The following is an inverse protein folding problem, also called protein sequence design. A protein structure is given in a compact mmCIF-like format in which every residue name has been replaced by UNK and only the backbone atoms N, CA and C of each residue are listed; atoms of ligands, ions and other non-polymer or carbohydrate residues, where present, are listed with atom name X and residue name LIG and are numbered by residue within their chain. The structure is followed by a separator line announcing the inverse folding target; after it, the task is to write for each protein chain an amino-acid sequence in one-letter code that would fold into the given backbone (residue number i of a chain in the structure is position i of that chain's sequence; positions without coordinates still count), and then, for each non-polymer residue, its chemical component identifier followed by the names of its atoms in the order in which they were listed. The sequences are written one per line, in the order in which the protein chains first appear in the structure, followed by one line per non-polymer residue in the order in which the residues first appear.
data_IF_424522825926
#
_entry.id   IF_424522825926
#
_cell.length_a   1.000
_cell.length_b   1.000
_cell.length_c   1.000
_cell.angle_alpha   90.00
_cell.angle_beta   90.00
_cell.angle_gamma   90.00
#
_symmetry.space_group_name_H-M   'P 1'
#
loop_
_entity.id
_entity.type
_entity.pdbx_description
1 polymer ?
#
# COMPACT_ATOMS: atom_id res chain seq x y z
N UNK A 1 -16.04 19.41 32.27
CA UNK A 1 -15.06 17.86 32.65
C UNK A 1 -14.81 17.89 30.76
N UNK A 2 -15.49 18.32 29.87
CA UNK A 2 -14.79 18.63 28.27
C UNK A 2 -13.57 19.50 28.36
N UNK A 3 -13.55 20.91 28.80
CA UNK A 3 -12.17 21.50 28.68
C UNK A 3 -10.74 20.66 29.27
N UNK A 4 -10.84 19.89 30.11
CA UNK A 4 -9.96 18.94 30.73
C UNK A 4 -9.10 17.72 29.71
N UNK A 5 -10.09 17.55 28.79
CA UNK A 5 -9.56 16.58 27.80
C UNK A 5 -9.05 17.01 26.93
N UNK A 6 -9.66 18.47 26.16
CA UNK A 6 -8.78 19.03 25.28
C UNK A 6 -7.68 19.36 25.45
N UNK A 7 -7.54 19.78 27.13
CA UNK A 7 -5.91 20.00 27.32
C UNK A 7 -5.11 19.03 27.52
N UNK A 8 -5.31 18.13 27.84
CA UNK A 8 -5.06 16.53 27.68
C UNK A 8 -4.61 16.34 25.97
N UNK A 9 -5.22 16.10 25.61
CA UNK A 9 -5.04 16.04 23.65
C UNK A 9 -4.05 16.97 23.21
N UNK A 10 -3.84 18.42 24.06
CA UNK A 10 -2.74 19.28 23.27
C UNK A 10 -1.43 19.13 23.64
N UNK A 11 -1.14 18.16 24.89
CA UNK A 11 -0.20 17.57 25.53
C UNK A 11 0.32 16.34 23.96
N UNK A 12 -0.51 15.84 23.26
CA UNK A 12 -0.32 14.43 22.68
C UNK A 12 0.25 15.15 21.10
N UNK A 13 0.25 16.64 20.55
CA UNK A 13 0.74 17.49 19.67
C UNK A 13 2.29 17.01 20.10
N UNK A 14 2.89 17.28 21.37
CA UNK A 14 4.18 17.05 21.26
C UNK A 14 4.65 15.64 20.96
N UNK A 15 3.62 14.75 20.44
CA UNK A 15 4.22 13.37 19.65
C UNK A 15 4.04 13.80 18.28
N UNK A 16 3.97 14.63 17.54
CA UNK A 16 3.97 15.43 16.06
C UNK A 16 5.41 15.52 16.44
N UNK A 17 6.85 15.79 17.17
CA UNK A 17 7.80 16.02 17.05
C UNK A 17 8.45 14.62 16.65
N UNK A 18 7.69 14.19 16.47
CA UNK A 18 8.03 12.22 15.90
C UNK A 18 8.21 12.55 14.46
N UNK A 19 6.90 13.49 13.73
CA UNK A 19 6.63 13.64 12.70
C UNK A 19 8.15 14.93 11.58
N UNK A 20 8.92 15.29 13.01
CA UNK A 20 9.89 15.86 12.47
C UNK A 20 11.20 14.87 11.65
N UNK A 21 11.30 13.81 12.45
CA UNK A 21 11.98 12.66 11.76
C UNK A 21 11.81 12.17 9.97
N UNK A 22 10.34 12.44 9.86
CA UNK A 22 10.32 12.27 8.68
C UNK A 22 10.79 13.01 7.71
N UNK A 23 11.10 14.44 8.38
CA UNK A 23 11.76 15.63 7.53
C UNK A 23 13.32 15.13 6.94
N UNK A 24 13.99 14.26 8.05
CA UNK A 24 15.13 14.31 7.84
C UNK A 24 15.67 12.84 7.45
N UNK A 25 14.56 12.41 6.92
CA UNK A 25 14.97 11.40 6.03
C UNK A 25 14.59 11.55 4.44
N UNK A 26 15.20 11.92 3.55
CA UNK A 26 14.96 12.46 2.09
C UNK A 26 14.56 10.99 1.46
N UNK A 27 15.26 9.95 1.88
CA UNK A 27 14.37 8.93 1.65
C UNK A 27 13.04 8.52 1.52
N UNK A 28 12.05 9.07 2.01
CA UNK A 28 11.23 9.52 2.12
C UNK A 28 10.04 9.93 0.75
N UNK A 29 10.90 10.82 0.17
CA UNK A 29 10.73 11.34 -0.88
C UNK A 29 10.60 10.64 -2.59
N UNK A 30 11.90 9.20 -2.05
CA UNK A 30 11.94 8.26 -3.11
C UNK A 30 10.81 7.55 -2.64
N UNK A 31 10.71 6.97 -1.86
CA UNK A 31 9.22 6.27 -1.30
C UNK A 31 8.41 6.87 -2.00
N UNK A 32 7.57 7.84 -1.71
CA UNK A 32 6.59 8.38 -1.92
C UNK A 32 6.48 8.80 -3.48
N UNK A 33 7.85 8.71 -4.46
CA UNK A 33 7.35 8.74 -5.67
C UNK A 33 7.34 7.97 -6.46
N UNK A 34 7.88 6.57 -5.81
CA UNK A 34 7.90 5.63 -6.24
C UNK A 34 6.62 4.45 -5.82
N UNK A 35 5.52 5.58 -4.73
CA UNK A 35 3.95 5.16 -4.89
C UNK A 35 3.15 5.93 -5.80
N UNK A 36 3.32 6.77 -6.24
CA UNK A 36 3.06 7.73 -7.28
C UNK A 36 2.94 6.82 -8.37
N UNK A 37 4.47 6.07 -8.97
CA UNK A 37 4.80 6.05 -10.10
C UNK A 37 3.52 4.70 -10.03
N UNK A 38 3.59 3.53 -8.93
CA UNK A 38 2.96 2.67 -9.17
C UNK A 38 1.89 2.67 -9.13
N UNK A 39 0.69 4.21 -8.53
CA UNK A 39 -0.42 4.33 -8.60
C UNK A 39 -1.50 3.20 -9.43
N UNK A 40 -1.16 3.68 -10.89
CA UNK A 40 -1.98 2.62 -11.25
C UNK A 40 -2.71 1.42 -11.25
N UNK A 41 -1.46 0.83 -11.04
CA UNK A 41 -0.90 -0.47 -10.85
C UNK A 41 -1.44 -1.09 -9.16
N UNK A 42 -1.79 -0.44 -8.40
CA UNK A 42 -2.30 -0.14 -7.13
C UNK A 42 -3.38 -0.37 -6.95
N UNK A 43 -4.54 0.57 -7.97
CA UNK A 43 -5.37 0.85 -8.22
C UNK A 43 -6.21 -0.12 -8.25
N UNK A 44 -5.77 -0.77 -9.50
CA UNK A 44 -6.25 -1.97 -10.39
C UNK A 44 -5.94 -3.16 -9.49
N UNK A 45 -4.67 -3.44 -8.73
CA UNK A 45 -4.51 -4.56 -7.76
C UNK A 45 -6.14 -4.12 -6.51
N UNK A 46 -5.98 -3.38 -5.78
CA UNK A 46 -6.97 -3.13 -4.36
C UNK A 46 -8.14 -3.26 -5.35
N UNK A 47 -8.96 -2.54 -6.84
CA UNK A 47 -10.14 -3.01 -7.23
C UNK A 47 -10.06 -4.47 -7.79
N UNK A 48 -9.55 -5.41 -7.81
CA UNK A 48 -9.02 -6.80 -7.87
C UNK A 48 -9.58 -7.57 -6.60
N UNK A 49 -9.16 -6.82 -5.55
CA UNK A 49 -9.56 -6.93 -4.30
C UNK A 49 -10.44 -7.29 -3.85
N UNK A 50 -11.69 -5.86 -3.62
CA UNK A 50 -12.43 -5.50 -3.99
C UNK A 50 -14.00 -6.39 -4.41
N UNK A 51 -13.34 -6.98 -5.29
CA UNK A 51 -14.36 -7.60 -6.13
C UNK A 51 -14.20 -9.34 -5.72
N UNK A 52 -13.47 -9.68 -5.60
CA UNK A 52 -12.61 -10.98 -4.18
C UNK A 52 -13.84 -10.79 -3.21
N UNK A 53 -13.26 -9.63 -2.23
CA UNK A 53 -14.08 -9.50 -1.07
C UNK A 53 -15.47 -9.49 -1.44
N UNK A 54 -15.97 -8.94 -2.42
CA UNK A 54 -17.61 -8.95 -2.32
C UNK A 54 -18.15 -10.31 -3.14
N UNK A 55 -17.85 -11.18 -4.09
CA UNK A 55 -17.72 -12.45 -4.14
C UNK A 55 -17.76 -13.34 -3.13
N UNK A 56 -16.85 -13.51 -2.57
CA UNK A 56 -16.70 -14.08 -1.09
C UNK A 56 -17.82 -13.80 -0.60
N UNK A 57 -17.91 -12.70 0.17
CA UNK A 57 -18.58 -11.82 0.81
C UNK A 57 -20.28 -12.76 0.64
N UNK A 58 -20.47 -12.24 -0.45
CA UNK A 58 -22.41 -12.63 -1.40
C UNK A 58 -22.11 -14.68 -1.08
N UNK A 59 -20.82 -15.30 -1.53
CA UNK A 59 -21.06 -16.35 -0.88
C UNK A 59 -21.34 -17.04 0.06
N UNK A 60 -21.24 -16.38 0.94
CA UNK A 60 -21.37 -16.60 2.13
C UNK A 60 -22.22 -16.20 3.17
N UNK A 61 -22.86 -14.88 2.74
CA UNK A 61 -24.20 -14.62 2.83
C UNK A 61 -25.11 -15.64 2.92
N UNK A 62 -25.24 -16.42 1.07
CA UNK A 62 -25.73 -17.42 0.90
C UNK A 62 -25.58 -18.90 1.42
N UNK A 63 -24.50 -19.33 2.13
CA UNK A 63 -23.94 -20.19 2.32
C UNK A 63 -24.28 -20.78 4.25
N UNK A 64 -24.36 -19.71 4.82
CA UNK A 64 -24.42 -19.40 6.45
C UNK A 64 -25.92 -18.61 6.53
N UNK A 65 -25.98 -17.99 5.66
CA UNK A 65 -27.11 -16.86 6.43
C UNK A 65 -27.34 -16.34 7.60
N UNK A 66 -28.55 -15.90 7.67
CA UNK A 66 -28.35 -14.69 8.80
C UNK A 66 -28.24 -15.39 10.43
N UNK A 67 -28.16 -16.74 10.73
CA UNK A 67 -28.26 -17.24 11.74
C UNK A 67 -26.84 -17.01 12.71
N UNK A 68 -25.69 -17.11 11.66
CA UNK A 68 -24.34 -17.28 11.90
C UNK A 68 -23.99 -15.64 11.94
N UNK A 69 -24.72 -14.42 11.84
CA UNK A 69 -24.15 -13.44 11.77
C UNK A 69 -23.91 -12.61 10.46
N UNK A 70 -24.21 -13.45 9.28
CA UNK A 70 -23.73 -12.99 7.98
C UNK A 70 -25.70 -12.56 7.65
N UNK A 71 -25.99 -11.79 8.68
CA UNK A 71 -27.58 -10.88 7.91
C UNK A 71 -27.76 -9.91 6.89
N UNK A 72 -26.84 -9.26 6.74
CA UNK A 72 -26.48 -8.40 5.26
C UNK A 72 -25.43 -8.57 4.35
N UNK A 73 -25.55 -8.23 3.41
CA UNK A 73 -24.59 -8.49 2.21
C UNK A 73 -22.93 -7.52 3.25
N UNK A 74 -23.00 -6.41 3.05
CA UNK A 74 -22.47 -5.78 4.31
C UNK A 74 -21.60 -5.94 5.22
N UNK A 75 -22.35 -6.61 6.23
CA UNK A 75 -21.58 -7.43 7.02
C UNK A 75 -20.58 -8.68 6.68
N UNK A 76 -21.76 -9.58 5.59
CA UNK A 76 -20.32 -10.49 4.77
C UNK A 76 -19.25 -10.19 4.29
N UNK A 77 -19.23 -9.04 3.81
CA UNK A 77 -18.35 -8.18 2.58
C UNK A 77 -17.43 -7.83 3.74
N UNK A 78 -17.73 -7.10 5.01
CA UNK A 78 -16.96 -6.70 6.18
C UNK A 78 -16.16 -7.83 6.93
N UNK A 79 -16.56 -9.24 6.97
CA UNK A 79 -16.21 -10.14 7.34
C UNK A 79 -14.94 -11.02 6.14
N UNK A 80 -15.08 -10.77 5.16
CA UNK A 80 -14.14 -11.32 3.75
C UNK A 80 -12.80 -10.28 4.17
N UNK A 81 -13.36 -8.87 4.48
CA UNK A 81 -12.21 -7.79 4.39
C UNK A 81 -11.27 -8.11 6.07
N UNK A 82 -12.20 -8.14 7.34
CA UNK A 82 -11.26 -9.00 8.06
C UNK A 82 -10.33 -10.03 8.19
N UNK A 83 -10.81 -11.10 7.23
CA UNK A 83 -10.17 -12.11 7.41
C UNK A 83 -9.34 -12.17 6.17
N UNK A 84 -9.29 -11.49 4.96
CA UNK A 84 -8.26 -11.35 3.66
C UNK A 84 -7.25 -10.20 4.57
N UNK A 85 -7.52 -9.72 5.30
CA UNK A 85 -6.12 -8.52 5.97
C UNK A 85 -5.66 -9.17 7.47
N UNK A 86 -5.80 -10.81 7.61
CA UNK A 86 -5.71 -11.32 8.66
C UNK A 86 -5.89 -10.24 10.04
N UNK A 87 -6.51 -9.69 10.04
CA UNK A 87 -7.19 -9.05 11.49
C UNK A 87 -8.04 -9.92 12.32
N UNK A 88 -8.91 -10.69 11.66
CA UNK A 88 -9.51 -11.90 12.28
C UNK A 88 -9.98 -11.57 13.80
N UNK A 89 -11.00 -10.57 13.91
CA UNK A 89 -12.01 -10.27 15.15
C UNK A 89 -12.64 -11.19 15.91
N UNK A 90 -13.21 -12.05 15.13
CA UNK A 90 -13.43 -13.62 15.27
C UNK A 90 -15.16 -13.09 15.88
N UNK A 91 -15.65 -12.02 15.19
CA UNK A 91 -16.91 -11.19 15.72
C UNK A 91 -17.98 -12.13 15.32
N UNK A 92 -18.42 -12.64 13.54
CA UNK A 92 -18.28 -13.10 12.54
C UNK A 92 -17.43 -14.60 12.15
N UNK A 93 -18.29 -15.91 12.23
CA UNK A 93 -17.08 -16.92 11.46
C UNK A 93 -18.23 -17.93 10.90
N UNK A 94 -17.69 -18.51 10.18
CA UNK A 94 -18.21 -19.65 9.39
C UNK A 94 -18.62 -20.93 10.30
N UNK A 95 -19.75 -21.32 10.42
CA UNK A 95 -20.02 -22.38 11.21
C UNK A 95 -20.54 -23.50 10.55
N UNK A 96 -20.45 -23.52 9.05
CA UNK A 96 -21.12 -24.61 8.10
C UNK A 96 -20.05 -25.15 7.53
N UNK A 97 -19.64 -26.60 7.39
CA UNK A 97 -18.63 -27.23 6.60
C UNK A 97 -18.23 -26.68 5.44
N UNK A 98 -19.01 -26.00 4.84
CA UNK A 98 -18.87 -25.40 3.07
C UNK A 98 -18.57 -23.94 3.54
N UNK A 99 -19.02 -22.81 4.21
CA UNK A 99 -18.41 -21.74 4.76
C UNK A 99 -17.10 -21.56 5.67
N UNK A 100 -16.62 -22.90 5.89
CA UNK A 100 -15.12 -23.65 6.46
C UNK A 100 -14.30 -23.60 5.16
N UNK A 101 -14.18 -24.34 4.08
CA UNK A 101 -13.82 -24.91 3.17
C UNK A 101 -13.63 -23.34 2.19
N UNK A 102 -14.70 -22.38 2.30
CA UNK A 102 -14.75 -21.49 1.30
C UNK A 102 -13.62 -20.70 2.20
N UNK A 103 -13.54 -20.16 3.46
CA UNK A 103 -13.47 -19.15 4.58
C UNK A 103 -10.95 -19.75 4.07
N UNK A 104 -11.24 -21.27 4.48
CA UNK A 104 -10.12 -21.51 3.99
C UNK A 104 -8.93 -21.50 2.80
N UNK A 105 -9.59 -21.36 2.12
CA UNK A 105 -9.52 -20.74 0.56
C UNK A 105 -9.11 -19.55 0.60
N UNK A 106 -10.49 -18.41 1.38
CA UNK A 106 -9.88 -16.90 1.00
C UNK A 106 -8.67 -16.90 1.91
N UNK A 107 -8.50 -17.28 3.37
CA UNK A 107 -7.22 -16.62 4.13
C UNK A 107 -5.77 -17.33 3.15
N UNK A 108 -6.04 -18.31 2.36
CA UNK A 108 -4.32 -18.91 1.89
C UNK A 108 -4.97 -17.65 0.26
N UNK A 109 -5.63 -16.96 -0.16
CA UNK A 109 -5.64 -15.90 -0.85
C UNK A 109 -5.55 -14.69 -0.66
N UNK A 110 -5.40 -14.45 0.68
CA UNK A 110 -5.26 -13.62 1.74
C UNK A 110 -3.39 -13.43 1.75
N UNK A 111 -3.04 -14.58 2.13
CA UNK A 111 -1.28 -14.10 2.21
C UNK A 111 -1.22 -14.01 1.08
N UNK A 112 -1.30 -14.53 -0.17
CA UNK A 112 -0.63 -14.10 -1.45
C UNK A 112 -0.82 -12.67 -1.75
N UNK A 113 -1.87 -12.00 -1.08
CA UNK A 113 -2.43 -10.48 -1.40
C UNK A 113 -1.35 -9.80 -0.57
N UNK A 114 -0.79 -9.71 0.36
CA UNK A 114 -0.06 -9.25 1.10
C UNK A 114 1.25 -8.98 0.64
N UNK A 115 1.74 -10.04 -0.17
CA UNK A 115 3.41 -10.32 -0.42
C UNK A 115 3.43 -9.36 -1.89
N UNK A 116 2.59 -8.92 -2.55
CA UNK A 116 2.36 -8.42 -4.19
C UNK A 116 2.22 -6.77 -4.10
N UNK A 117 1.48 -5.63 -3.30
CA UNK A 117 1.37 -4.55 -2.89
C UNK A 117 3.61 -4.28 -2.66
N UNK A 118 3.96 -4.58 -1.46
CA UNK A 118 5.05 -4.99 -1.19
C UNK A 118 6.05 -5.18 -2.16
N UNK A 119 6.14 -6.44 -2.86
CA UNK A 119 6.61 -6.52 -4.53
C UNK A 119 6.92 -5.26 -5.10
N UNK A 120 5.72 -4.40 -5.28
CA UNK A 120 5.52 -3.57 -6.01
C UNK A 120 6.03 -2.45 -6.27
N UNK A 121 5.72 -1.52 -4.80
CA UNK A 121 6.43 -0.76 -4.15
C UNK A 121 8.20 -0.98 -4.53
N UNK A 122 8.61 -2.41 -4.21
CA UNK A 122 9.76 -2.39 -4.07
C UNK A 122 10.40 -2.12 -5.34
N UNK A 123 9.81 -2.74 -6.37
CA UNK A 123 10.24 -2.58 -7.41
C UNK A 123 10.31 -1.59 -8.51
N UNK A 124 9.33 -0.68 -8.01
CA UNK A 124 8.91 1.14 -8.61
C UNK A 124 10.24 1.50 -7.50
N UNK A 125 10.65 1.60 -6.55
CA UNK A 125 11.34 2.15 -5.57
C UNK A 125 13.07 1.60 -5.76
N UNK A 126 13.01 0.43 -6.39
CA UNK A 126 14.39 -0.15 -7.11
C UNK A 126 14.53 0.88 -8.30
N UNK A 127 13.98 1.10 -9.44
CA UNK A 127 13.82 1.70 -10.47
C UNK A 127 14.35 3.50 -10.37
N UNK A 128 13.75 3.93 -8.84
CA UNK A 128 13.72 5.21 -8.89
C UNK A 128 15.01 5.30 -8.35
N UNK A 129 15.31 4.01 -7.33
CA UNK A 129 16.81 5.06 -6.99
C UNK A 129 17.65 4.07 -8.11
N UNK A 130 17.92 4.25 -8.88
CA UNK A 130 18.97 3.28 -10.31
C UNK A 130 18.58 4.61 -10.85
N UNK A 131 17.35 5.38 -10.91
CA UNK A 131 17.48 6.76 -11.78
C UNK A 131 18.54 8.02 -11.44
N UNK A 132 18.31 7.82 -9.81
CA UNK A 132 18.85 8.53 -9.30
C UNK A 132 20.59 8.28 -9.23
N UNK A 133 20.82 7.32 -9.32
CA UNK A 133 22.26 6.98 -9.41
C UNK A 133 22.89 6.89 -10.76
N UNK A 134 22.15 6.90 -12.01
CA UNK A 134 22.79 6.99 -13.03
C UNK A 134 22.49 8.27 -13.85
N UNK A 135 22.42 9.23 -12.98
CA UNK A 135 22.39 11.17 -13.19
C UNK A 135 23.86 11.15 -12.99
N UNK A 136 24.56 11.20 -14.00
CA UNK A 136 25.71 11.02 -14.46
C UNK A 136 25.95 12.96 -14.35
N UNK A 137 27.09 13.24 -13.28
CA UNK A 137 27.23 15.00 -12.90
C UNK A 137 27.94 15.63 -13.93
N UNK A 138 27.96 16.26 -15.01
CA UNK A 138 28.00 16.88 -15.89
C UNK A 138 29.79 17.58 -15.27
N UNK A 139 30.98 17.11 -15.86
CA UNK A 139 32.25 17.83 -15.18
C UNK A 139 32.40 19.40 -15.51
N UNK A 140 32.01 20.06 -16.20
CA UNK A 140 31.97 21.39 -16.80
C UNK A 140 31.38 22.57 -16.07
N UNK A 141 30.27 21.91 -16.14
CA UNK A 141 28.84 22.72 -15.58
C UNK A 141 28.16 22.43 -14.42
N UNK A 142 28.24 21.29 -13.69
CA UNK A 142 27.85 20.14 -12.97
C UNK A 142 26.48 20.31 -12.75
N UNK A 143 25.73 20.18 -14.04
CA UNK A 143 24.34 20.00 -14.55
C UNK A 143 24.42 18.31 -14.13
N UNK A 144 23.09 17.98 -13.52
CA UNK A 144 23.27 16.51 -13.48
C UNK A 144 21.76 15.53 -13.77
N UNK A 145 21.06 16.54 -14.38
CA UNK A 145 20.24 16.08 -15.51
C UNK A 145 20.23 15.82 -16.87
N UNK A 146 20.26 14.64 -17.58
CA UNK A 146 20.84 14.36 -18.83
C UNK A 146 20.06 13.36 -19.10
N UNK A 147 19.40 13.07 -20.20
CA UNK A 147 18.88 11.73 -21.14
C UNK A 147 20.13 10.64 -20.51
N UNK A 148 19.00 9.20 -20.49
CA UNK A 148 19.76 8.27 -20.80
C UNK A 148 20.89 7.94 -21.23
N UNK A 149 20.88 8.59 -22.84
CA UNK A 149 21.80 7.58 -23.61
C UNK A 149 22.69 9.06 -24.55
N UNK A 150 22.51 10.09 -23.66
CA UNK A 150 22.91 11.47 -23.58
C UNK A 150 24.71 11.44 -24.14
N UNK A 151 25.09 11.16 -24.85
CA UNK A 151 26.60 11.77 -25.11
C UNK A 151 27.09 13.17 -24.93
N UNK A 152 26.10 14.13 -24.86
CA UNK A 152 26.39 15.85 -24.45
C UNK A 152 26.38 16.04 -23.63
N UNK A 153 26.17 16.84 -22.68
CA UNK A 153 25.10 17.95 -21.84
C UNK A 153 24.53 18.85 -22.65
N UNK A 154 23.15 18.08 -22.18
CA UNK A 154 21.80 19.50 -22.67
C UNK A 154 22.18 21.26 -22.24
N UNK A 155 23.16 21.24 -20.94
CA UNK A 155 22.99 22.61 -20.83
C UNK A 155 24.31 23.45 -21.29
N UNK A 156 25.48 22.34 -21.46
CA UNK A 156 26.66 23.14 -21.65
C UNK A 156 27.17 22.57 -23.17
N UNK A 157 26.72 21.48 -23.26
CA UNK A 157 27.35 20.97 -24.91
C UNK A 157 28.89 20.06 -24.58
N UNK A 158 28.91 20.16 -23.31
CA UNK A 158 30.03 19.32 -23.23
C UNK A 158 29.98 17.91 -23.42
N UNK A 159 30.97 16.86 -23.48
CA UNK A 159 31.17 15.59 -23.65
C UNK A 159 30.66 14.69 -22.34
N UNK A 160 29.88 13.93 -21.97
CA UNK A 160 30.05 13.43 -20.25
C UNK A 160 30.41 11.91 -20.18
N UNK A 161 31.00 11.86 -19.61
CA UNK A 161 32.20 10.72 -19.21
C UNK A 161 30.89 9.48 -19.19
N UNK A 162 32.02 8.28 -19.83
CA UNK A 162 31.14 7.14 -19.72
C UNK A 162 30.37 6.41 -18.89
#
# INVERSE_FOLDING_TARGET
IEYVFAWRAMRAIRALRILKLLRFMPSLNIFWAAIVSARHQLILFYSFIAIVMVIFGSLMYLVEGPRYGFTTLNASVYWAIVTITTAGYGDITPHTPLGRILASILILIGYSIIAIPTGLITSHMTTAFQNRRTQRQCPHCQHNVHEKDARYCNACGSELPE
#
